data_IF_354462917186
#
_entry.id   IF_354462917186
#
_cell.length_a   1.000
_cell.length_b   1.000
_cell.length_c   1.000
_cell.angle_alpha   90.00
_cell.angle_beta   90.00
_cell.angle_gamma   90.00
#
_symmetry.space_group_name_H-M   'P 1'
#
loop_
_entity.id
_entity.type
_entity.pdbx_description
1 polymer ?
#
# COMPACT_ATOMS: atom_id res chain seq x y z
N UNK A 1 -50.39 -11.56 17.49
CA UNK A 1 -49.98 -11.67 18.54
C UNK A 1 -50.26 -10.98 19.82
N UNK A 2 -51.07 -11.34 20.73
CA UNK A 2 -51.18 -10.52 21.62
C UNK A 2 -49.93 -10.35 22.61
N UNK A 3 -49.63 -9.12 22.93
CA UNK A 3 -48.12 -8.24 23.60
C UNK A 3 -48.59 -8.17 24.66
N UNK A 4 -48.11 -8.98 26.02
CA UNK A 4 -48.90 -8.73 27.11
C UNK A 4 -47.92 -7.68 27.94
N UNK A 5 -48.89 -7.22 28.82
CA UNK A 5 -47.57 -6.05 29.13
C UNK A 5 -46.86 -6.60 30.25
N UNK A 6 -45.76 -5.82 30.01
CA UNK A 6 -44.65 -6.08 30.76
C UNK A 6 -44.86 -5.35 32.04
N UNK A 7 -44.93 -6.79 33.64
CA UNK A 7 -45.06 -6.22 34.91
C UNK A 7 -43.53 -5.30 35.41
N UNK A 8 -43.68 -3.84 35.80
CA UNK A 8 -42.94 -3.52 36.41
C UNK A 8 -42.93 -3.67 37.95
N UNK A 9 -41.85 -2.54 38.54
CA UNK A 9 -42.02 -2.62 39.83
C UNK A 9 -42.15 -1.04 40.23
N UNK A 10 -42.03 -0.86 41.43
CA UNK A 10 -42.66 0.59 42.54
C UNK A 10 -41.55 1.36 41.78
N UNK A 11 -40.85 1.28 41.01
CA UNK A 11 -39.49 2.00 40.30
C UNK A 11 -39.41 2.03 38.73
N UNK A 12 -40.01 1.25 38.29
CA UNK A 12 -40.72 1.20 36.75
C UNK A 12 -39.25 0.48 36.49
N UNK A 13 -39.17 -0.69 36.51
CA UNK A 13 -38.28 -1.56 36.16
C UNK A 13 -38.89 -2.91 35.97
N UNK A 14 -38.70 -3.76 34.81
CA UNK A 14 -39.24 -5.05 34.07
C UNK A 14 -39.24 -5.98 35.42
N UNK A 15 -40.05 -6.45 35.69
CA UNK A 15 -39.80 -7.42 36.75
C UNK A 15 -39.62 -8.97 35.83
N UNK A 16 -38.56 -9.72 36.49
CA UNK A 16 -38.46 -10.75 35.19
C UNK A 16 -39.58 -11.71 36.22
N UNK A 17 -40.15 -12.30 35.31
CA UNK A 17 -41.60 -13.35 35.81
C UNK A 17 -40.55 -14.67 35.54
N UNK A 18 -40.12 -14.85 35.19
CA UNK A 18 -38.87 -15.94 34.54
C UNK A 18 -37.22 -15.65 35.25
N UNK A 19 -37.04 -15.67 36.28
CA UNK A 19 -35.65 -15.72 36.77
C UNK A 19 -34.78 -16.75 36.29
N UNK A 20 -33.94 -15.94 35.32
CA UNK A 20 -33.10 -17.72 34.74
C UNK A 20 -31.89 -17.89 36.01
N UNK A 21 -32.48 -19.51 36.10
CA UNK A 21 -32.19 -19.72 37.09
C UNK A 21 -30.12 -20.38 36.66
N UNK A 22 -29.70 -19.52 37.07
CA UNK A 22 -28.12 -19.67 36.91
C UNK A 22 -27.29 -21.19 37.16
N UNK A 23 -28.16 -22.22 37.27
CA UNK A 23 -27.82 -23.20 37.91
C UNK A 23 -28.57 -24.55 36.92
N UNK A 24 -29.74 -23.86 36.25
CA UNK A 24 -30.35 -24.64 35.11
C UNK A 24 -29.33 -24.96 34.08
N UNK A 25 -28.35 -24.43 33.77
CA UNK A 25 -27.38 -24.74 32.35
C UNK A 25 -26.06 -25.45 32.80
N UNK A 26 -25.97 -26.03 34.26
CA UNK A 26 -24.86 -26.38 35.02
C UNK A 26 -24.98 -28.32 34.49
N UNK A 27 -26.15 -28.45 33.80
CA UNK A 27 -26.07 -30.01 33.45
C UNK A 27 -26.08 -30.11 31.50
N UNK A 28 -25.95 -28.81 30.83
CA UNK A 28 -25.92 -29.01 29.50
C UNK A 28 -24.23 -29.69 29.99
N UNK A 29 -24.11 -30.43 29.14
CA UNK A 29 -22.32 -31.36 28.78
C UNK A 29 -22.05 -30.06 28.37
N UNK A 30 -21.46 -29.12 28.37
CA UNK A 30 -20.46 -28.50 27.93
C UNK A 30 -19.83 -29.10 26.77
N UNK A 31 -20.05 -29.22 25.41
CA UNK A 31 -19.41 -29.70 24.22
C UNK A 31 -18.13 -29.35 24.18
N UNK A 32 -17.21 -29.80 25.13
CA UNK A 32 -15.72 -29.49 25.05
C UNK A 32 -15.50 -29.70 23.65
N UNK A 33 -15.28 -29.19 22.71
CA UNK A 33 -14.88 -29.19 21.44
C UNK A 33 -13.41 -29.05 22.04
N UNK A 34 -12.37 -29.74 21.17
CA UNK A 34 -11.12 -29.60 21.30
C UNK A 34 -10.69 -28.03 21.70
N UNK A 35 -9.59 -28.12 22.36
CA UNK A 35 -9.00 -26.29 23.29
C UNK A 35 -8.48 -26.42 21.60
N UNK A 36 -8.70 -26.03 20.78
CA UNK A 36 -8.11 -25.30 19.38
C UNK A 36 -6.74 -24.52 19.61
N UNK A 37 -5.90 -24.65 19.50
CA UNK A 37 -5.08 -23.62 19.50
C UNK A 37 -5.30 -22.65 18.39
N UNK A 38 -5.02 -21.10 18.31
CA UNK A 38 -4.93 -20.30 17.90
C UNK A 38 -4.41 -20.70 15.93
N UNK A 39 -3.71 -21.95 15.65
CA UNK A 39 -3.20 -21.94 14.37
C UNK A 39 -4.46 -23.12 13.88
N UNK A 40 -5.58 -23.55 14.62
CA UNK A 40 -6.16 -24.38 14.60
C UNK A 40 -7.42 -23.75 14.18
N UNK A 41 -7.62 -22.72 15.07
CA UNK A 41 -9.01 -21.51 14.96
C UNK A 41 -8.73 -21.02 13.79
N UNK A 42 -7.23 -20.35 12.91
CA UNK A 42 -7.31 -19.86 11.25
C UNK A 42 -7.33 -20.66 10.61
N UNK A 43 -6.95 -22.19 10.55
CA UNK A 43 -6.95 -23.13 9.55
C UNK A 43 -8.71 -23.37 9.34
N UNK A 44 -9.60 -23.62 10.01
CA UNK A 44 -10.91 -24.04 10.21
C UNK A 44 -11.41 -22.81 9.32
N UNK A 45 -10.74 -21.18 9.82
CA UNK A 45 -11.62 -20.26 9.36
C UNK A 45 -11.33 -20.14 7.72
N UNK A 46 -10.06 -20.26 7.35
CA UNK A 46 -9.21 -20.13 6.19
C UNK A 46 -10.32 -21.51 5.39
N UNK A 47 -10.56 -22.61 5.78
CA UNK A 47 -11.56 -23.27 5.41
C UNK A 47 -12.74 -23.56 5.07
N UNK A 48 -13.27 -21.82 5.44
CA UNK A 48 -14.74 -21.51 4.64
C UNK A 48 -14.18 -20.64 3.57
N UNK A 49 -14.63 -21.20 2.14
CA UNK A 49 -14.46 -20.90 1.01
C UNK A 49 -14.44 -19.33 0.87
N UNK A 50 -15.66 -19.09 1.55
CA UNK A 50 -15.56 -17.46 1.40
C UNK A 50 -14.78 -16.77 1.91
N UNK A 51 -13.90 -16.80 3.11
CA UNK A 51 -12.45 -16.48 3.61
C UNK A 51 -11.76 -16.80 2.88
N UNK A 52 -11.19 -17.25 2.43
CA UNK A 52 -10.24 -17.95 1.22
C UNK A 52 -10.30 -16.75 0.55
N UNK A 53 -11.53 -16.99 -0.55
CA UNK A 53 -11.79 -15.80 -1.74
C UNK A 53 -11.43 -14.23 -1.36
N UNK A 54 -12.23 -13.82 -0.01
CA UNK A 54 -11.95 -12.56 0.44
C UNK A 54 -9.96 -12.39 0.70
N UNK A 55 -9.81 -13.62 1.43
CA UNK A 55 -7.70 -13.08 1.50
C UNK A 55 -7.47 -13.05 0.14
N UNK A 56 -7.98 -14.10 -0.80
CA UNK A 56 -7.21 -13.96 -2.36
C UNK A 56 -7.74 -13.03 -3.01
N UNK A 57 -8.88 -12.31 -2.87
CA UNK A 57 -9.28 -11.06 -3.63
C UNK A 57 -7.90 -9.39 -2.97
N UNK A 58 -7.87 -9.57 -1.38
CA UNK A 58 -6.81 -8.87 -0.84
C UNK A 58 -5.58 -9.06 -1.23
N UNK A 59 -5.28 -10.27 -1.44
CA UNK A 59 -3.66 -10.40 -1.55
C UNK A 59 -3.57 -9.92 -2.93
N UNK A 60 -4.47 -9.82 -3.98
CA UNK A 60 -4.51 -9.30 -5.40
C UNK A 60 -4.14 -8.14 -5.47
N UNK A 61 -5.50 -7.46 -4.63
CA UNK A 61 -5.25 -6.23 -5.07
C UNK A 61 -4.09 -5.60 -3.90
N UNK A 62 -3.77 -6.16 -2.82
CA UNK A 62 -2.58 -5.14 -2.34
C UNK A 62 -1.16 -5.89 -3.24
N UNK A 63 -1.25 -6.91 -4.09
CA UNK A 63 0.03 -6.96 -5.57
C UNK A 63 -0.38 -5.89 -5.94
N UNK A 64 -1.60 -5.52 -6.68
CA UNK A 64 -1.46 -4.87 -7.94
C UNK A 64 -1.18 -2.88 -7.34
N UNK A 65 -1.88 -2.98 -5.98
CA UNK A 65 -1.53 -1.45 -5.87
C UNK A 65 0.05 -1.35 -5.22
N UNK A 66 0.91 -2.11 -4.71
CA UNK A 66 2.24 -2.09 -4.56
C UNK A 66 3.19 -2.73 -5.75
N UNK A 67 2.79 -2.55 -6.85
CA UNK A 67 3.48 -2.74 -8.04
C UNK A 67 3.27 -1.56 -9.29
N UNK A 68 1.74 -0.79 -8.73
CA UNK A 68 1.53 0.58 -9.09
C UNK A 68 2.51 1.73 -8.31
N UNK A 69 2.50 1.05 -6.77
CA UNK A 69 3.50 2.17 -6.33
C UNK A 69 4.96 2.15 -6.68
N UNK A 70 5.46 1.42 -6.77
CA UNK A 70 6.35 0.82 -7.24
C UNK A 70 7.07 1.52 -8.53
N UNK A 71 5.99 1.05 -9.46
CA UNK A 71 5.86 1.72 -10.62
C UNK A 71 5.85 3.62 -10.55
N UNK A 72 4.83 3.92 -10.14
CA UNK A 72 4.83 5.67 -10.01
C UNK A 72 6.67 5.85 -9.56
N UNK A 73 6.98 5.58 -8.48
CA UNK A 73 7.80 6.05 -7.83
C UNK A 73 9.39 5.41 -8.50
N UNK A 74 9.58 4.59 -8.81
CA UNK A 74 10.53 4.30 -9.82
C UNK A 74 10.46 5.06 -11.38
N UNK A 75 9.23 5.50 -12.14
CA UNK A 75 9.04 6.11 -12.95
C UNK A 75 9.84 7.92 -12.90
N UNK A 76 9.26 8.29 -11.51
CA UNK A 76 9.58 10.05 -11.04
C UNK A 76 10.87 10.05 -10.20
N UNK A 77 11.70 8.56 -10.14
CA UNK A 77 13.05 9.11 -9.69
C UNK A 77 13.87 8.90 -10.96
N UNK A 78 13.64 7.81 -11.82
CA UNK A 78 13.75 7.24 -13.56
C UNK A 78 14.12 8.82 -14.50
N UNK A 79 12.80 9.44 -14.10
CA UNK A 79 12.85 10.88 -14.56
C UNK A 79 13.53 11.82 -14.26
N UNK A 80 13.90 12.18 -12.85
CA UNK A 80 14.79 13.18 -12.42
C UNK A 80 16.18 12.75 -12.32
N UNK A 81 16.59 11.26 -12.14
CA UNK A 81 17.79 11.14 -12.94
C UNK A 81 18.30 11.38 -13.95
N UNK A 82 17.46 11.20 -15.27
CA UNK A 82 17.40 11.50 -16.83
C UNK A 82 17.81 13.23 -16.81
N UNK A 83 16.63 13.82 -16.12
CA UNK A 83 16.96 15.34 -16.12
C UNK A 83 18.10 15.68 -15.37
N UNK A 84 18.32 15.39 -14.57
CA UNK A 84 19.62 16.03 -13.96
C UNK A 84 21.06 15.53 -14.91
N UNK A 85 21.23 14.13 -14.94
CA UNK A 85 22.04 13.75 -15.66
C UNK A 85 22.11 14.59 -17.28
N UNK A 86 21.25 14.93 -17.55
CA UNK A 86 21.10 16.09 -18.63
C UNK A 86 21.41 16.70 -19.05
N UNK A 87 20.51 17.93 -18.02
CA UNK A 87 21.06 18.80 -17.70
C UNK A 87 22.84 19.42 -17.12
N UNK A 88 23.22 18.25 -16.33
CA UNK A 88 24.75 17.90 -15.83
C UNK A 88 25.48 17.92 -17.30
N UNK A 89 25.36 17.23 -17.93
CA UNK A 89 25.76 16.70 -19.36
C UNK A 89 25.44 18.29 -20.14
N UNK A 90 24.83 18.75 -20.17
CA UNK A 90 24.25 19.92 -21.42
C UNK A 90 25.45 20.90 -21.17
N UNK A 91 25.36 21.14 -19.73
CA UNK A 91 25.93 22.25 -18.93
C UNK A 91 27.44 22.18 -19.66
N UNK A 92 27.75 20.79 -18.48
CA UNK A 92 29.31 20.42 -19.16
C UNK A 92 30.24 20.28 -20.76
N UNK A 93 29.10 19.80 -21.64
CA UNK A 93 29.26 20.12 -23.05
C UNK A 93 29.25 21.38 -23.47
N UNK A 94 28.29 22.39 -23.19
CA UNK A 94 28.54 23.38 -23.42
C UNK A 94 29.93 24.33 -23.03
N UNK A 95 30.18 24.31 -22.03
CA UNK A 95 31.68 24.69 -21.43
C UNK A 95 32.61 24.04 -21.91
N UNK A 96 32.74 23.37 -22.18
CA UNK A 96 33.99 22.47 -23.10
C UNK A 96 33.84 22.56 -24.14
N UNK A 97 33.11 22.81 -24.80
CA UNK A 97 32.65 23.06 -26.71
C UNK A 97 32.80 24.53 -26.24
N UNK A 98 32.49 25.51 -25.74
CA UNK A 98 32.81 26.90 -25.41
C UNK A 98 34.48 26.74 -25.43
N UNK A 99 34.83 26.45 -24.24
CA UNK A 99 36.98 25.79 -24.26
C UNK A 99 37.29 26.24 -25.00
N UNK A 100 36.78 24.71 -26.17
CA UNK A 100 37.43 24.46 -27.34
C UNK A 100 37.49 25.20 -28.28
N UNK A 101 36.34 25.86 -28.64
CA UNK A 101 36.45 27.07 -29.45
C UNK A 101 37.57 28.29 -28.78
N UNK A 102 37.26 28.35 -28.01
CA UNK A 102 38.16 29.55 -27.55
C UNK A 102 40.12 29.19 -27.60
N UNK A 103 40.08 28.21 -27.74
CA UNK A 103 41.57 27.14 -28.10
C UNK A 103 41.75 27.16 -29.24
N UNK A 104 40.46 26.85 -29.99
CA UNK A 104 41.20 27.05 -31.46
C UNK A 104 41.17 28.21 -32.05
N UNK A 105 40.34 29.28 -31.47
CA UNK A 105 39.82 30.66 -32.04
C UNK A 105 41.30 31.32 -33.26
N UNK A 106 42.06 31.62 -32.15
CA UNK A 106 43.13 32.02 -32.64
C UNK A 106 43.94 31.35 -33.76
N UNK A 107 43.94 30.01 -33.74
CA UNK A 107 44.49 29.83 -34.72
C UNK A 107 43.47 29.48 -36.14
N UNK A 108 42.41 29.37 -35.95
CA UNK A 108 41.15 29.72 -37.25
C UNK A 108 41.32 30.75 -37.61
N UNK A 109 41.90 32.14 -36.95
CA UNK A 109 41.52 33.77 -37.23
C UNK A 109 42.99 33.50 -38.10
N UNK A 110 44.20 33.05 -37.74
CA UNK A 110 45.65 32.66 -38.32
C UNK A 110 45.47 32.51 -39.70
N UNK A 111 44.37 31.58 -39.87
CA UNK A 111 44.50 30.60 -40.53
C UNK A 111 43.17 31.19 -41.95
N UNK A 112 41.96 31.61 -41.76
CA UNK A 112 41.83 32.55 -42.55
C UNK A 112 42.14 33.60 -42.83
N UNK A 113 42.67 34.67 -41.92
CA UNK A 113 43.77 35.81 -42.38
C UNK A 113 44.88 35.02 -43.76
N UNK A 114 45.36 34.18 -43.58
CA UNK A 114 46.72 33.46 -44.10
C UNK A 114 45.58 32.98 -45.91
N UNK A 115 44.29 32.54 -45.86
CA UNK A 115 44.14 31.73 -46.80
C UNK A 115 43.08 33.19 -47.72
N UNK A 116 43.21 34.37 -46.64
CA UNK A 116 42.42 35.57 -47.41
C UNK A 116 44.11 36.78 -48.14
N UNK A 117 44.86 36.28 -47.87
CA UNK A 117 46.06 36.84 -48.40
C UNK A 117 46.78 36.40 -49.57
N UNK A 118 46.65 34.60 -49.70
CA UNK A 118 47.23 34.30 -51.14
C UNK A 118 45.94 34.59 -52.25
#
# INVERSE_FOLDING_TARGET
MEEQPLKLDDEGIPILEHPVDLNAFSDQPLVTGPDLTDHEIVEQLLGKDRISELINDLTDDLQKMVSWKIEEVLKEELAKLIHDATEQSSAKLSEDIRTQLQLALPELVVKIAKEKTS
#
